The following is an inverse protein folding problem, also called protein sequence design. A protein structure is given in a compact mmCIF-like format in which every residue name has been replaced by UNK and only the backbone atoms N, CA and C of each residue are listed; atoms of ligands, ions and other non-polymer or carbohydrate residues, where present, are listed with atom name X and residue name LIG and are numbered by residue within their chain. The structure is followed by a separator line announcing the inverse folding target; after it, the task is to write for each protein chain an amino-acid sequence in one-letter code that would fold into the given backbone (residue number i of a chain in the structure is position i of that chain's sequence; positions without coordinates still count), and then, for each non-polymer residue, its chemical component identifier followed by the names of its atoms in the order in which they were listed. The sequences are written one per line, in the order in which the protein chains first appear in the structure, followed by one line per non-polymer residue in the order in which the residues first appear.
data_IF_059184710943
#
_entry.id   IF_059184710943
#
_cell.length_a   1.000
_cell.length_b   1.000
_cell.length_c   1.000
_cell.angle_alpha   90.00
_cell.angle_beta   90.00
_cell.angle_gamma   90.00
#
_symmetry.space_group_name_H-M   'P 1'
#
loop_
_entity.id
_entity.type
_entity.pdbx_description
1 polymer ?
#
# COMPACT_ATOMS: atom_id res chain seq x y z
N UNK A 1 -8.50 19.60 41.37
CA UNK A 1 -10.29 19.93 40.30
C UNK A 1 -10.62 18.83 39.45
N UNK A 2 -11.91 18.46 39.80
CA UNK A 2 -12.71 17.14 39.64
C UNK A 2 -13.21 16.76 38.49
N UNK A 3 -12.75 15.05 37.92
CA UNK A 3 -13.57 14.84 36.52
C UNK A 3 -14.85 14.42 37.02
N UNK A 4 -15.74 14.48 35.98
CA UNK A 4 -16.90 14.01 35.65
C UNK A 4 -17.45 13.79 34.56
N UNK A 5 -18.03 12.56 34.30
CA UNK A 5 -18.38 11.74 33.12
C UNK A 5 -19.46 11.43 33.97
N UNK A 6 -20.77 11.83 32.91
CA UNK A 6 -21.99 11.12 32.93
C UNK A 6 -22.48 10.25 32.13
N UNK A 7 -23.05 9.20 31.70
CA UNK A 7 -23.88 8.12 31.21
C UNK A 7 -25.28 8.18 31.08
N UNK A 8 -25.67 8.13 30.03
CA UNK A 8 -27.25 7.78 29.81
C UNK A 8 -27.18 6.75 28.87
N UNK A 9 -27.67 5.75 29.55
CA UNK A 9 -28.57 4.46 28.75
C UNK A 9 -30.09 5.05 28.84
N UNK A 10 -30.88 4.91 27.72
CA UNK A 10 -32.10 3.95 28.08
C UNK A 10 -32.71 3.62 26.43
N UNK A 11 -33.66 2.56 26.47
CA UNK A 11 -34.06 2.07 25.37
C UNK A 11 -35.51 2.24 24.48
N UNK A 12 -35.90 1.61 23.56
CA UNK A 12 -37.53 1.98 23.29
C UNK A 12 -37.74 0.55 22.26
N UNK A 13 -38.60 -0.64 22.68
CA UNK A 13 -39.36 -1.19 22.07
C UNK A 13 -39.83 -1.23 20.81
N UNK A 14 -40.21 -2.57 19.98
CA UNK A 14 -41.05 -3.51 19.30
C UNK A 14 -42.14 -2.25 19.00
N UNK A 15 -42.83 -2.72 17.60
CA UNK A 15 -43.72 -3.04 17.24
C UNK A 15 -43.62 -3.94 15.95
N UNK A 16 -44.34 -5.29 16.17
CA UNK A 16 -44.64 -6.23 15.77
C UNK A 16 -46.19 -6.02 14.55
N UNK A 17 -46.52 -5.85 13.56
CA UNK A 17 -47.82 -6.58 12.97
C UNK A 17 -47.38 -6.65 11.64
N UNK A 18 -47.59 -7.79 10.82
CA UNK A 18 -48.86 -8.93 10.73
C UNK A 18 -49.03 -9.26 9.21
N UNK A 19 -49.70 -10.65 8.70
CA UNK A 19 -49.34 -10.81 7.40
C UNK A 19 -50.26 -10.72 7.05
N UNK A 20 -50.30 -10.53 5.40
CA UNK A 20 -51.59 -11.42 4.50
C UNK A 20 -51.09 -11.69 3.16
N UNK A 21 -51.55 -13.19 3.18
CA UNK A 21 -51.07 -13.80 1.77
C UNK A 21 -52.18 -13.12 0.58
N UNK A 22 -52.44 -12.98 -0.62
CA UNK A 22 -53.34 -12.99 -1.44
C UNK A 22 -52.52 -13.66 -3.03
N UNK A 23 -53.08 -14.79 -3.07
CA UNK A 23 -52.48 -15.06 -4.46
C UNK A 23 -53.68 -14.49 -5.89
N UNK A 24 -52.62 -14.23 -7.29
CA UNK A 24 -53.61 -14.61 -8.15
C UNK A 24 -52.41 -14.15 -9.79
N UNK A 25 -52.28 -15.15 -10.15
CA UNK A 25 -52.12 -14.73 -11.65
C UNK A 25 -52.00 -13.65 -12.59
N UNK A 26 -51.55 -13.81 -13.80
CA UNK A 26 -51.48 -12.85 -15.05
C UNK A 26 -50.39 -12.87 -15.78
N UNK A 27 -50.35 -14.13 -16.86
CA UNK A 27 -49.54 -14.03 -17.93
C UNK A 27 -49.54 -13.31 -19.11
N UNK A 28 -48.51 -12.29 -19.39
CA UNK A 28 -48.32 -12.04 -21.16
C UNK A 28 -47.05 -11.91 -21.16
N UNK A 29 -46.86 -12.44 -22.80
CA UNK A 29 -45.48 -12.28 -23.16
C UNK A 29 -45.62 -11.50 -24.15
N UNK A 30 -44.80 -10.40 -23.84
CA UNK A 30 -44.15 -9.31 -25.03
C UNK A 30 -42.40 -9.71 -24.92
N UNK A 31 -42.22 -10.27 -26.41
CA UNK A 31 -41.35 -9.81 -27.06
C UNK A 31 -40.71 -8.10 -26.93
N UNK A 32 -39.01 -8.88 -25.83
CA UNK A 32 -37.88 -8.27 -25.44
C UNK A 32 -37.17 -7.98 -26.59
N UNK A 33 -37.24 -7.29 -27.77
CA UNK A 33 -36.31 -6.44 -28.37
C UNK A 33 -34.96 -6.31 -28.08
N UNK A 34 -33.94 -6.75 -28.76
CA UNK A 34 -32.64 -6.38 -28.96
C UNK A 34 -32.37 -4.93 -28.86
N UNK A 35 -31.47 -4.23 -28.04
CA UNK A 35 -30.72 -3.00 -28.89
C UNK A 35 -31.44 -1.93 -28.40
N UNK A 36 -31.27 -1.03 -27.13
CA UNK A 36 -31.17 0.54 -27.12
C UNK A 36 -30.19 0.77 -26.40
N UNK A 37 -29.31 1.56 -27.22
CA UNK A 37 -27.81 1.64 -26.80
C UNK A 37 -28.22 2.77 -25.52
N UNK A 38 -26.99 2.48 -24.18
CA UNK A 38 -26.65 3.38 -22.98
C UNK A 38 -26.55 4.77 -23.59
N UNK A 39 -26.38 5.26 -24.78
CA UNK A 39 -25.98 6.18 -24.91
C UNK A 39 -26.17 7.27 -25.65
N UNK A 40 -27.42 7.80 -25.16
CA UNK A 40 -28.42 9.10 -25.33
C UNK A 40 -29.08 9.89 -24.04
N UNK A 41 -28.08 9.36 -23.25
CA UNK A 41 -28.48 10.38 -21.88
C UNK A 41 -28.00 11.36 -21.86
N UNK A 42 -28.63 12.69 -21.72
CA UNK A 42 -28.08 13.86 -21.86
C UNK A 42 -27.54 14.73 -20.37
N UNK A 43 -26.71 15.93 -20.21
CA UNK A 43 -25.95 16.01 -18.51
C UNK A 43 -27.97 16.17 -17.78
N UNK A 44 -29.16 16.81 -18.46
CA UNK A 44 -29.99 16.98 -17.94
C UNK A 44 -30.71 15.66 -17.39
N UNK A 45 -30.79 14.68 -18.19
CA UNK A 45 -31.77 13.65 -17.60
C UNK A 45 -30.58 12.71 -16.55
N UNK A 46 -29.38 13.19 -16.36
CA UNK A 46 -28.23 12.54 -15.57
C UNK A 46 -28.20 13.24 -13.87
N UNK A 47 -28.47 14.85 -13.89
CA UNK A 47 -28.81 15.47 -12.81
C UNK A 47 -30.54 14.92 -12.56
N UNK A 48 -31.72 14.67 -13.22
CA UNK A 48 -32.26 14.45 -12.57
C UNK A 48 -32.86 12.81 -12.29
N UNK A 49 -32.22 12.02 -12.52
CA UNK A 49 -32.00 10.89 -11.76
C UNK A 49 -31.03 10.88 -10.35
N UNK A 50 -30.44 11.67 -10.24
CA UNK A 50 -30.00 12.01 -9.29
C UNK A 50 -30.41 12.80 -8.27
N UNK A 51 -31.80 13.36 -8.40
CA UNK A 51 -32.41 14.56 -7.64
C UNK A 51 -31.68 16.39 -7.58
N UNK A 52 -30.92 16.29 -8.60
CA UNK A 52 -29.76 17.68 -8.65
C UNK A 52 -30.17 18.32 -9.57
N UNK A 53 -31.46 18.16 -10.20
CA UNK A 53 -32.24 19.07 -10.99
C UNK A 53 -31.80 21.23 -11.15
N UNK A 54 -31.57 21.04 -9.30
CA UNK A 54 -31.34 22.64 -9.25
C UNK A 54 -29.37 22.93 -9.92
N UNK A 55 -29.04 22.20 -10.38
CA UNK A 55 -27.35 22.37 -10.56
C UNK A 55 -27.67 22.17 -12.07
N UNK A 56 -28.51 22.28 -12.63
CA UNK A 56 -28.82 22.40 -14.27
C UNK A 56 -27.82 23.34 -15.07
N UNK A 57 -28.49 25.04 -14.47
CA UNK A 57 -28.40 25.93 -14.49
C UNK A 57 -26.38 26.42 -14.50
N UNK A 58 -25.90 25.99 -13.41
CA UNK A 58 -24.42 25.78 -13.14
C UNK A 58 -23.81 25.02 -14.33
N UNK A 59 -24.09 23.88 -14.99
CA UNK A 59 -23.33 22.95 -15.62
C UNK A 59 -23.59 23.53 -17.19
N UNK A 60 -25.01 24.08 -17.63
CA UNK A 60 -25.10 24.74 -18.57
C UNK A 60 -24.03 26.45 -18.49
N UNK A 61 -24.07 26.75 -17.62
CA UNK A 61 -23.46 28.03 -17.60
C UNK A 61 -21.90 27.56 -17.74
N UNK A 62 -21.28 26.51 -16.97
CA UNK A 62 -20.06 26.04 -17.46
C UNK A 62 -19.42 25.45 -18.40
N UNK A 63 -20.69 24.42 -19.47
CA UNK A 63 -20.67 23.89 -20.61
C UNK A 63 -20.29 22.67 -20.13
N UNK A 64 -20.11 22.22 -19.02
CA UNK A 64 -20.03 20.66 -18.48
C UNK A 64 -21.02 19.36 -18.84
N UNK A 65 -20.55 18.84 -19.97
CA UNK A 65 -20.93 17.53 -20.76
C UNK A 65 -21.09 16.23 -19.52
N UNK A 66 -21.27 15.40 -19.72
CA UNK A 66 -21.34 13.91 -19.19
C UNK A 66 -19.90 13.57 -19.36
N UNK A 67 -18.89 13.76 -19.74
CA UNK A 67 -17.72 13.18 -20.64
C UNK A 67 -16.60 14.37 -20.05
N UNK A 68 -17.03 15.50 -19.65
CA UNK A 68 -16.35 16.86 -18.91
C UNK A 68 -16.64 16.12 -17.24
N UNK A 69 -17.63 15.98 -17.29
CA UNK A 69 -18.42 15.35 -15.70
C UNK A 69 -17.42 14.42 -15.04
N UNK A 70 -17.33 13.59 -16.34
CA UNK A 70 -16.19 12.29 -15.83
C UNK A 70 -14.67 12.19 -15.48
N UNK A 71 -14.21 13.59 -15.45
CA UNK A 71 -13.21 13.88 -15.51
C UNK A 71 -12.92 14.85 -14.43
N UNK A 72 -14.01 14.93 -13.63
CA UNK A 72 -14.17 15.90 -12.46
C UNK A 72 -14.03 15.60 -11.01
N UNK A 73 -13.27 15.77 -10.15
CA UNK A 73 -13.07 15.17 -9.04
C UNK A 73 -13.63 16.70 -7.76
N UNK A 74 -13.74 16.20 -6.47
CA UNK A 74 -14.33 17.49 -5.56
C UNK A 74 -14.09 18.29 -5.52
N UNK A 75 -12.16 19.16 -5.88
CA UNK A 75 -12.23 19.87 -6.14
C UNK A 75 -12.62 21.04 -7.12
N UNK A 76 -12.65 20.41 -8.51
CA UNK A 76 -13.07 21.29 -9.95
C UNK A 76 -14.46 21.40 -9.25
N UNK A 77 -15.58 20.08 -8.89
CA UNK A 77 -16.63 20.72 -8.68
C UNK A 77 -17.12 21.85 -7.57
N UNK A 78 -15.94 21.96 -6.42
CA UNK A 78 -16.04 23.42 -6.04
C UNK A 78 -15.86 24.46 -6.62
N UNK A 79 -14.73 24.75 -7.80
CA UNK A 79 -14.49 25.59 -8.21
C UNK A 79 -15.63 26.26 -9.23
N UNK A 80 -16.42 24.89 -9.70
CA UNK A 80 -17.50 25.71 -10.63
C UNK A 80 -19.27 26.28 -9.46
N UNK A 81 -18.87 26.06 -8.14
CA UNK A 81 -19.62 26.76 -7.52
C UNK A 81 -20.13 25.17 -6.70
N UNK A 82 -20.20 24.44 -7.05
CA UNK A 82 -20.90 23.00 -6.07
C UNK A 82 -20.65 22.77 -4.32
N UNK A 83 -20.08 23.77 -4.13
CA UNK A 83 -19.67 23.98 -2.49
C UNK A 83 -19.84 22.55 -1.36
N UNK A 84 -21.50 22.21 -1.64
CA UNK A 84 -22.27 20.94 -0.90
C UNK A 84 -21.76 19.79 -1.14
N UNK A 85 -21.00 19.15 -0.45
CA UNK A 85 -20.40 17.60 -0.29
C UNK A 85 -20.98 16.65 -0.88
N UNK A 86 -22.44 16.53 -0.52
CA UNK A 86 -23.52 15.59 -0.58
C UNK A 86 -23.89 15.32 -2.16
N UNK A 87 -23.48 16.98 -2.90
CA UNK A 87 -23.56 17.06 -4.10
C UNK A 87 -23.23 16.52 -4.70
N UNK A 88 -21.86 16.89 -4.62
CA UNK A 88 -20.52 16.66 -5.36
C UNK A 88 -20.29 14.83 -5.51
N UNK A 89 -20.54 14.51 -4.07
CA UNK A 89 -20.16 13.01 -4.00
C UNK A 89 -21.47 12.23 -4.86
N UNK A 90 -22.90 12.60 -4.59
CA UNK A 90 -23.84 11.87 -6.20
C UNK A 90 -23.54 11.91 -7.23
N UNK A 91 -23.16 13.42 -7.63
CA UNK A 91 -22.84 13.64 -9.01
C UNK A 91 -21.59 12.35 -9.28
N UNK A 92 -20.12 12.47 -8.52
CA UNK A 92 -19.16 11.58 -8.89
C UNK A 92 -19.39 10.19 -9.10
N UNK A 93 -20.34 9.87 -7.36
CA UNK A 93 -20.96 7.92 -7.82
C UNK A 93 -21.69 7.87 -8.68
N UNK A 94 -22.76 9.32 -8.65
CA UNK A 94 -23.60 8.83 -10.32
C UNK A 94 -23.02 8.55 -12.11
N UNK A 95 -21.60 9.16 -12.12
CA UNK A 95 -20.71 9.04 -13.49
C UNK A 95 -20.06 7.93 -13.10
N UNK A 96 -20.03 7.41 -12.28
CA UNK A 96 -19.48 6.12 -12.25
C UNK A 96 -20.15 4.58 -12.31
N UNK A 97 -21.43 5.24 -11.93
CA UNK A 97 -22.61 4.12 -12.25
C UNK A 97 -22.95 4.34 -13.48
N UNK A 98 -22.87 5.20 -14.26
CA UNK A 98 -23.28 5.13 -15.52
C UNK A 98 -22.29 5.17 -16.59
N UNK A 99 -21.42 4.77 -16.02
CA UNK A 99 -20.39 4.68 -17.16
C UNK A 99 -19.58 2.94 -16.86
N UNK A 100 -20.16 2.78 -15.72
CA UNK A 100 -20.19 1.62 -15.10
C UNK A 100 -21.28 -0.16 -15.14
N UNK A 101 -21.90 0.39 -16.19
CA UNK A 101 -23.18 -0.96 -16.46
C UNK A 101 -22.74 -1.79 -16.70
N UNK A 102 -23.88 -2.68 -15.65
CA UNK A 102 -23.85 -4.36 -15.79
C UNK A 102 -22.83 -5.05 -16.24
N UNK A 103 -21.97 -5.92 -15.78
CA UNK A 103 -21.21 -7.15 -16.02
C UNK A 103 -20.66 -7.91 -17.63
N UNK A 104 -19.66 -8.07 -17.99
CA UNK A 104 -19.27 -8.97 -18.91
C UNK A 104 -18.12 -8.26 -19.76
N UNK A 105 -16.86 -8.64 -19.47
CA UNK A 105 -16.28 -7.96 -20.83
C UNK A 105 -14.65 -7.66 -20.15
N UNK A 106 -13.84 -8.35 -21.16
CA UNK A 106 -12.45 -8.95 -20.97
C UNK A 106 -11.64 -7.90 -20.44
N UNK A 107 -10.55 -7.53 -19.23
CA UNK A 107 -9.61 -7.12 -18.32
C UNK A 107 -8.27 -6.49 -19.23
N UNK A 108 -8.52 -7.02 -20.32
CA UNK A 108 -7.12 -6.32 -21.20
C UNK A 108 -6.71 -5.19 -22.28
N UNK A 109 -7.89 -4.71 -22.05
CA UNK A 109 -8.04 -3.33 -23.15
C UNK A 109 -9.17 -2.09 -23.09
N UNK A 110 -8.89 -1.59 -21.95
CA UNK A 110 -9.40 0.21 -21.96
C UNK A 110 -9.27 0.98 -21.26
N UNK A 111 -7.39 2.10 -21.13
CA UNK A 111 -7.01 2.96 -20.80
C UNK A 111 -7.46 3.99 -20.74
N UNK A 112 -7.95 4.28 -19.25
CA UNK A 112 -8.32 6.19 -19.15
C UNK A 112 -7.27 6.15 -17.56
N UNK A 113 -6.27 6.64 -17.84
CA UNK A 113 -4.91 6.53 -17.05
C UNK A 113 -4.67 8.07 -16.23
N UNK A 114 -5.27 8.83 -15.82
CA UNK A 114 -5.51 10.00 -15.35
C UNK A 114 -5.77 10.33 -13.86
N UNK A 115 -6.27 9.23 -13.47
CA UNK A 115 -6.88 9.46 -11.37
C UNK A 115 -6.41 8.15 -10.62
N UNK A 116 -6.08 7.06 -10.66
CA UNK A 116 -6.55 6.25 -10.14
C UNK A 116 -4.88 5.94 -9.50
N UNK A 117 -5.57 6.05 -8.07
CA UNK A 117 -4.60 6.14 -7.15
C UNK A 117 -4.04 4.53 -6.71
N UNK A 118 -3.36 4.27 -5.96
CA UNK A 118 -2.86 3.04 -5.93
C UNK A 118 -3.22 1.84 -5.93
N UNK A 119 -3.54 0.83 -6.44
CA UNK A 119 -3.90 0.11 -7.12
C UNK A 119 -3.10 -1.29 -6.39
N UNK A 120 -3.60 -2.33 -5.68
CA UNK A 120 -2.81 -3.80 -5.21
C UNK A 120 -3.47 -4.93 -6.16
N UNK A 121 -2.49 -5.43 -6.49
CA UNK A 121 -3.00 -6.33 -7.82
C UNK A 121 -2.00 -8.04 -6.42
N UNK A 122 -2.96 -8.75 -6.21
CA UNK A 122 -2.81 -10.17 -5.38
C UNK A 122 -2.02 -11.36 -7.12
N UNK A 123 -1.15 -11.07 -6.27
CA UNK A 123 -0.21 -12.58 -6.94
C UNK A 123 -1.01 -13.64 -6.73
N UNK A 124 -0.58 -14.50 -7.64
CA UNK A 124 -1.23 -15.98 -7.11
C UNK A 124 0.22 -16.67 -6.65
N UNK A 125 0.02 -18.19 -5.54
CA UNK A 125 1.19 -18.58 -5.29
C UNK A 125 1.83 -19.23 -6.25
N UNK A 126 1.30 -20.02 -7.34
CA UNK A 126 1.64 -20.20 -8.86
C UNK A 126 2.51 -19.60 -9.75
N UNK A 127 2.01 -18.12 -9.67
CA UNK A 127 3.24 -17.29 -10.74
C UNK A 127 4.44 -17.55 -9.80
N UNK A 128 5.07 -17.33 -10.76
CA UNK A 128 6.77 -17.42 -10.49
C UNK A 128 6.74 -15.76 -10.34
N UNK A 129 6.48 -14.68 -10.59
CA UNK A 129 6.89 -13.25 -9.94
C UNK A 129 6.39 -13.85 -8.40
N UNK A 130 5.56 -14.13 -8.24
CA UNK A 130 5.35 -14.56 -6.33
C UNK A 130 6.18 -15.43 -5.84
N UNK A 131 6.97 -16.56 -6.62
CA UNK A 131 7.98 -17.59 -6.59
C UNK A 131 9.03 -16.56 -5.91
N UNK A 132 9.71 -15.91 -6.97
CA UNK A 132 10.70 -15.35 -7.13
C UNK A 132 10.84 -14.14 -5.83
N UNK A 133 9.62 -14.04 -5.63
CA UNK A 133 9.44 -12.53 -4.60
C UNK A 133 9.62 -13.52 -2.94
N UNK A 134 9.19 -14.56 -2.89
CA UNK A 134 9.34 -15.55 -1.77
C UNK A 134 10.45 -15.49 -1.61
N UNK A 135 11.67 -16.49 -2.62
CA UNK A 135 12.70 -16.61 -2.35
C UNK A 135 13.57 -15.93 -1.96
N UNK A 136 13.11 -14.66 -2.37
CA UNK A 136 14.27 -13.57 -1.94
C UNK A 136 13.86 -13.63 -0.59
N UNK A 137 12.65 -13.20 -0.25
CA UNK A 137 12.54 -12.85 1.29
C UNK A 137 12.95 -14.04 2.45
N UNK A 138 12.84 -15.48 1.86
CA UNK A 138 13.72 -16.06 2.63
C UNK A 138 14.25 -16.63 2.86
N UNK A 139 15.48 -16.35 2.03
CA UNK A 139 16.98 -17.12 1.38
C UNK A 139 17.68 -15.89 2.37
N UNK A 140 17.18 -14.18 2.35
CA UNK A 140 17.28 -12.96 2.29
C UNK A 140 17.39 -13.39 4.25
N UNK A 141 17.25 -14.25 4.98
CA UNK A 141 17.14 -14.57 6.65
C UNK A 141 18.22 -14.30 7.25
N UNK A 142 18.86 -13.76 7.90
CA UNK A 142 19.68 -13.76 8.75
C UNK A 142 19.89 -13.54 10.22
N UNK A 143 20.32 -14.10 10.97
CA UNK A 143 20.67 -14.00 12.39
C UNK A 143 20.98 -12.77 13.10
N UNK A 144 20.45 -11.92 14.54
CA UNK A 144 20.87 -10.63 14.22
C UNK A 144 21.46 -10.67 15.39
N UNK A 145 22.32 -9.75 16.08
CA UNK A 145 23.69 -9.71 16.74
C UNK A 145 22.74 -9.23 18.34
N UNK A 146 20.98 -8.82 18.09
CA UNK A 146 20.35 -8.02 19.42
C UNK A 146 19.42 -9.63 19.27
N UNK A 147 20.03 -10.40 19.03
CA UNK A 147 19.25 -12.26 19.27
C UNK A 147 18.01 -12.11 19.50
N UNK A 148 17.40 -11.30 17.99
CA UNK A 148 15.71 -11.27 17.99
C UNK A 148 15.15 -10.43 18.65
N UNK A 149 15.85 -9.21 19.45
CA UNK A 149 15.06 -8.44 20.32
C UNK A 149 14.00 -7.31 19.85
N UNK A 150 14.38 -7.07 18.47
CA UNK A 150 13.85 -6.05 17.63
C UNK A 150 12.88 -6.59 16.82
N UNK A 151 13.84 -7.89 16.33
CA UNK A 151 12.38 -8.33 14.91
C UNK A 151 11.89 -9.42 15.49
N UNK A 152 12.17 -10.02 16.79
CA UNK A 152 11.60 -10.93 16.43
C UNK A 152 12.98 -12.33 16.59
N UNK A 153 12.70 -13.78 17.20
CA UNK A 153 13.32 -14.96 17.05
C UNK A 153 12.45 -15.89 15.90
N UNK A 154 13.21 -16.16 14.73
CA UNK A 154 12.41 -16.88 13.44
C UNK A 154 13.76 -17.57 12.47
N UNK A 155 13.26 -18.22 11.86
CA UNK A 155 14.22 -18.81 11.21
C UNK A 155 13.67 -18.75 9.49
N UNK A 156 11.98 -18.65 9.38
CA UNK A 156 11.43 -18.28 8.68
C UNK A 156 10.03 -17.45 8.26
N UNK A 157 9.92 -17.14 7.21
CA UNK A 157 8.04 -16.11 7.20
C UNK A 157 7.24 -17.76 7.11
N UNK A 158 6.08 -17.25 7.23
CA UNK A 158 4.51 -17.63 6.81
C UNK A 158 3.98 -16.67 5.79
N UNK A 159 4.29 -16.67 4.48
CA UNK A 159 4.02 -15.79 3.87
C UNK A 159 2.41 -15.97 3.63
N UNK A 160 1.83 -14.75 4.04
CA UNK A 160 0.24 -14.61 3.81
C UNK A 160 -0.46 -14.23 2.21
N UNK A 161 0.51 -12.92 1.90
CA UNK A 161 -0.35 -12.71 0.38
C UNK A 161 1.11 -11.90 -0.07
N UNK A 162 1.28 -11.91 -1.26
CA UNK A 162 2.24 -10.61 -1.93
C UNK A 162 1.16 -10.24 -3.08
N UNK A 163 1.60 -8.61 -2.74
CA UNK A 163 0.42 -7.65 -3.83
C UNK A 163 1.59 -6.97 -4.49
N UNK A 164 1.16 -6.99 -6.42
CA UNK A 164 2.00 -6.35 -6.85
C UNK A 164 1.42 -4.56 -6.43
N UNK A 165 1.88 -3.57 -6.24
CA UNK A 165 1.58 -2.20 -5.97
C UNK A 165 1.58 -1.32 -7.76
N UNK A 166 0.36 -1.13 -7.73
CA UNK A 166 0.03 -0.47 -9.43
C UNK A 166 0.16 1.28 -8.95
N UNK A 167 0.75 2.31 -8.74
CA UNK A 167 0.95 3.29 -9.14
C UNK A 167 1.65 4.60 -10.11
N UNK A 168 0.54 4.66 -11.50
CA UNK A 168 1.35 5.20 -12.59
C UNK A 168 1.88 6.55 -12.04
N UNK A 169 1.38 7.33 -11.56
CA UNK A 169 2.31 8.41 -11.06
C UNK A 169 3.64 8.51 -10.25
N UNK A 170 3.65 7.57 -9.12
CA UNK A 170 4.66 7.59 -8.81
C UNK A 170 5.47 6.30 -9.39
N UNK A 171 4.99 5.50 -10.23
CA UNK A 171 6.10 4.93 -11.45
C UNK A 171 6.78 5.66 -12.25
N UNK A 172 6.18 6.67 -13.33
CA UNK A 172 6.35 7.70 -13.81
C UNK A 172 7.42 9.07 -13.38
N UNK A 173 6.81 9.24 -11.82
CA UNK A 173 8.51 9.86 -10.66
C UNK A 173 9.82 8.93 -10.60
N UNK A 174 9.08 7.75 -10.29
CA UNK A 174 10.73 6.84 -10.71
C UNK A 174 11.37 6.56 -11.89
N UNK A 175 10.62 6.27 -13.42
CA UNK A 175 11.28 6.55 -14.07
C UNK A 175 12.12 7.00 -14.51
N UNK A 176 11.47 8.59 -14.48
CA UNK A 176 11.82 10.20 -14.59
C UNK A 176 13.41 10.27 -13.83
N UNK A 177 13.50 9.58 -12.70
CA UNK A 177 14.66 9.97 -11.93
C UNK A 177 15.76 8.99 -12.02
N UNK A 178 15.39 7.91 -12.42
CA UNK A 178 16.15 6.93 -13.11
C UNK A 178 16.92 7.26 -14.15
N UNK A 179 16.16 7.95 -15.56
CA UNK A 179 17.10 8.41 -16.59
C UNK A 179 17.79 9.00 -15.98
N UNK A 180 17.42 10.80 -15.49
CA UNK A 180 18.63 11.25 -15.06
C UNK A 180 19.77 10.80 -14.59
N UNK A 181 19.44 9.79 -13.11
CA UNK A 181 20.77 9.00 -13.04
C UNK A 181 21.80 8.34 -13.81
N UNK A 182 20.85 7.95 -14.78
CA UNK A 182 21.50 6.68 -16.07
C UNK A 182 22.96 7.71 -16.69
N UNK A 183 21.78 8.87 -17.30
CA UNK A 183 22.37 10.04 -17.98
C UNK A 183 23.76 10.79 -17.12
N UNK A 184 23.47 10.98 -15.90
CA UNK A 184 24.49 11.31 -14.81
C UNK A 184 25.74 10.33 -14.19
N UNK A 185 25.43 9.03 -15.11
CA UNK A 185 26.29 7.56 -14.39
C UNK A 185 26.58 6.93 -15.60
N UNK A 186 26.69 7.52 -17.01
CA UNK A 186 27.29 6.90 -18.14
C UNK A 186 26.32 5.78 -18.62
N UNK A 187 25.12 6.13 -18.10
CA UNK A 187 24.24 5.62 -19.13
C UNK A 187 23.91 4.12 -17.94
N UNK A 188 24.29 3.85 -16.49
CA UNK A 188 23.85 3.07 -15.71
C UNK A 188 22.74 3.49 -14.83
N UNK A 189 22.12 3.16 -14.41
CA UNK A 189 21.60 3.60 -13.16
C UNK A 189 21.73 2.53 -11.97
N UNK A 190 22.01 1.60 -12.13
CA UNK A 190 22.73 0.17 -10.34
C UNK A 190 21.35 0.91 -9.82
N UNK A 191 20.17 0.15 -10.64
CA UNK A 191 19.24 -0.42 -10.46
C UNK A 191 19.11 -1.73 -9.14
N UNK A 192 18.33 -1.92 -7.68
CA UNK A 192 18.51 -3.30 -6.99
C UNK A 192 16.98 -3.32 -7.07
N UNK A 193 16.52 -4.35 -6.55
CA UNK A 193 15.90 -4.81 -5.44
C UNK A 193 16.24 -5.10 -3.98
N UNK A 194 15.42 -4.24 -3.05
CA UNK A 194 16.16 -3.94 -1.95
C UNK A 194 14.89 -4.11 -0.95
N UNK A 195 14.59 -4.34 0.74
CA UNK A 195 13.23 -4.50 1.61
C UNK A 195 13.91 -3.34 2.15
N UNK A 196 12.28 -2.92 2.65
CA UNK A 196 12.23 -1.91 3.48
C UNK A 196 11.21 -2.15 4.55
N UNK A 197 10.99 -1.67 5.52
CA UNK A 197 10.26 -2.07 6.84
C UNK A 197 10.09 -0.41 7.51
N UNK A 198 8.61 0.14 7.79
CA UNK A 198 8.21 0.98 8.51
C UNK A 198 6.97 0.55 8.77
N UNK A 199 6.81 1.26 9.73
CA UNK A 199 5.01 1.53 10.11
C UNK A 199 4.32 2.27 9.68
N UNK A 200 5.15 3.15 8.95
CA UNK A 200 4.38 3.75 7.73
C UNK A 200 3.98 3.41 6.32
N UNK A 201 3.81 2.05 6.31
CA UNK A 201 3.92 1.39 4.94
C UNK A 201 2.96 1.74 4.33
N UNK A 202 1.36 2.01 4.54
CA UNK A 202 0.46 2.72 4.25
C UNK A 202 0.57 3.97 3.27
N UNK A 203 1.51 4.67 3.87
CA UNK A 203 1.76 6.03 3.34
C UNK A 203 2.52 6.16 1.88
N UNK A 204 3.18 4.97 2.10
CA UNK A 204 4.45 5.09 0.81
C UNK A 204 3.99 4.14 0.24
N UNK A 205 3.09 3.77 -0.21
CA UNK A 205 2.02 2.34 -1.26
C UNK A 205 1.31 3.98 -1.70
N UNK A 206 1.15 4.93 -1.26
CA UNK A 206 -0.24 5.56 -1.73
C UNK A 206 0.58 6.87 -2.08
N UNK A 207 1.27 7.20 -1.53
CA UNK A 207 2.19 8.54 -1.43
C UNK A 207 3.91 8.95 -2.00
N UNK A 208 4.63 7.49 -2.14
CA UNK A 208 5.72 7.53 -2.80
C UNK A 208 6.30 7.16 -1.21
N UNK A 209 8.01 7.26 -1.50
CA UNK A 209 8.95 7.43 -0.39
C UNK A 209 9.22 8.85 -0.30
N UNK A 210 9.69 9.55 0.61
CA UNK A 210 9.44 10.71 0.80
C UNK A 210 10.53 10.97 2.01
N UNK A 211 11.47 12.06 1.42
CA UNK A 211 12.98 12.19 2.24
C UNK A 211 12.46 13.34 2.83
N UNK A 212 11.78 13.61 3.42
CA UNK A 212 11.34 14.99 4.08
C UNK A 212 10.48 14.02 5.92
N UNK A 213 10.67 13.31 5.49
CA UNK A 213 10.04 11.81 6.60
C UNK A 213 11.37 11.09 6.98
N UNK A 214 12.45 11.40 6.04
CA UNK A 214 13.76 10.12 6.27
C UNK A 214 14.19 10.74 8.19
N UNK A 215 14.40 9.19 8.56
CA UNK A 215 14.78 8.91 9.56
C UNK A 215 16.35 9.78 10.07
N UNK A 216 16.47 11.06 10.59
CA UNK A 216 17.43 12.08 10.91
C UNK A 216 18.49 11.09 11.85
N UNK A 217 18.29 9.97 12.39
CA UNK A 217 19.24 8.87 13.75
C UNK A 217 19.61 8.50 12.96
N UNK A 218 19.42 7.93 11.72
CA UNK A 218 19.89 6.71 10.68
C UNK A 218 21.61 7.24 10.52
N UNK A 219 22.39 5.85 10.74
CA UNK A 219 24.18 5.99 10.74
C UNK A 219 24.42 6.95 9.92
N UNK A 220 24.06 6.87 8.30
CA UNK A 220 24.43 7.61 7.57
C UNK A 220 23.25 9.12 7.35
N UNK A 221 22.98 9.31 8.07
CA UNK A 221 21.81 10.71 8.59
C UNK A 221 20.33 10.77 7.29
N UNK A 222 19.55 11.46 7.63
CA UNK A 222 18.72 11.77 7.14
C UNK A 222 18.32 11.13 5.30
N UNK A 223 18.57 9.71 5.25
CA UNK A 223 18.24 9.30 4.23
C UNK A 223 16.75 8.25 4.55
N UNK A 224 16.65 7.87 3.44
CA UNK A 224 15.53 6.00 3.04
C UNK A 224 16.32 4.99 3.15
N UNK A 225 16.30 3.90 4.05
CA UNK A 225 17.40 3.11 4.43
C UNK A 225 16.63 1.84 3.56
N UNK A 226 17.36 1.16 3.15
CA UNK A 226 16.95 -0.44 2.87
C UNK A 226 18.41 -1.24 3.19
N UNK A 227 17.50 -2.64 2.50
CA UNK A 227 18.12 -3.63 3.30
C UNK A 227 18.50 -4.85 2.10
N UNK A 228 19.17 -5.53 2.09
CA UNK A 228 19.51 -6.40 1.04
C UNK A 228 19.04 -7.86 2.08
N UNK A 229 18.86 -7.95 3.24
CA UNK A 229 18.40 -8.85 4.01
C UNK A 229 17.23 -8.62 4.55
N UNK A 230 16.01 -9.26 3.97
CA UNK A 230 14.96 -9.34 4.71
C UNK A 230 14.54 -9.09 6.41
N UNK A 231 14.96 -10.18 6.84
CA UNK A 231 15.10 -9.71 7.86
C UNK A 231 16.17 -8.22 8.85
N UNK A 232 16.19 -7.76 8.06
CA UNK A 232 17.09 -6.73 8.73
C UNK A 232 15.76 -5.75 8.69
N UNK A 233 14.97 -5.56 7.41
CA UNK A 233 13.85 -4.84 7.26
C UNK A 233 12.79 -4.81 8.02
N UNK A 234 12.86 -6.29 8.72
CA UNK A 234 11.69 -6.41 9.67
C UNK A 234 11.88 -5.84 11.06
N UNK A 235 12.67 -5.77 11.40
CA UNK A 235 13.55 -4.49 12.48
C UNK A 235 12.88 -3.76 12.67
N UNK A 236 12.46 -2.66 11.54
CA UNK A 236 11.69 -1.74 11.70
C UNK A 236 10.21 -1.50 11.28
N UNK A 237 9.68 -2.57 11.24
CA UNK A 237 8.21 -3.01 10.76
C UNK A 237 7.22 -2.20 11.90
N UNK A 238 7.77 -1.95 13.04
CA UNK A 238 7.04 -1.70 13.69
C UNK A 238 7.64 -0.61 14.52
N UNK A 239 8.91 0.13 14.03
CA UNK A 239 9.72 1.67 14.13
C UNK A 239 10.51 0.89 14.31
N UNK A 240 11.65 2.00 14.90
CA UNK A 240 12.99 1.70 15.39
C UNK A 240 13.42 1.17 16.67
N UNK A 241 14.22 0.10 16.35
CA UNK A 241 14.46 -1.33 17.26
C UNK A 241 13.46 -1.95 17.48
N UNK A 242 12.49 -2.49 16.47
CA UNK A 242 11.22 -3.09 16.95
C UNK A 242 10.17 -2.32 17.57
N UNK A 243 10.41 -0.77 17.98
CA UNK A 243 9.36 -0.45 18.55
C UNK A 243 8.53 -1.16 19.70
N UNK A 244 7.34 -1.04 20.56
CA UNK A 244 6.90 -1.78 21.07
C UNK A 244 6.16 -3.10 21.00
N UNK A 245 6.25 -3.64 19.42
CA UNK A 245 6.26 -4.82 19.16
C UNK A 245 4.81 -4.40 18.19
N UNK A 246 3.86 -5.65 18.16
CA UNK A 246 2.72 -5.70 17.56
C UNK A 246 1.58 -4.44 18.09
N UNK A 247 1.36 -3.83 17.55
CA UNK A 247 -0.12 -2.84 18.23
C UNK A 247 -0.90 -3.75 19.08
N UNK A 248 -1.13 -4.90 19.03
CA UNK A 248 -2.31 -5.64 19.76
C UNK A 248 -1.49 -6.42 20.68
N UNK A 249 -0.51 -7.30 20.58
CA UNK A 249 0.55 -7.70 22.03
C UNK A 249 1.46 -7.13 22.35
N UNK A 250 1.92 -5.85 22.06
CA UNK A 250 2.87 -5.23 22.66
C UNK A 250 4.24 -6.12 22.62
N UNK A 251 4.13 -7.28 21.08
CA UNK A 251 4.91 -8.02 21.33
C UNK A 251 5.95 -7.73 20.35
N UNK A 252 7.35 -8.22 20.26
CA UNK A 252 8.35 -7.54 18.90
C UNK A 252 8.32 -9.10 18.68
N UNK A 253 8.22 -9.59 19.02
CA UNK A 253 8.27 -11.55 18.31
C UNK A 253 7.01 -12.00 18.01
N UNK A 254 5.95 -11.33 17.97
CA UNK A 254 4.77 -11.28 17.93
C UNK A 254 4.38 -12.83 16.53
N UNK A 255 4.45 -14.05 17.02
CA UNK A 255 4.14 -15.02 16.00
C UNK A 255 2.77 -14.73 15.33
N UNK A 256 1.14 -13.87 15.88
CA UNK A 256 -0.12 -14.29 15.51
C UNK A 256 -0.59 -12.98 14.43
N UNK A 257 0.12 -11.74 14.89
CA UNK A 257 -0.15 -10.72 14.22
C UNK A 257 0.21 -10.65 13.00
N UNK A 258 -0.14 -10.09 11.83
CA UNK A 258 0.28 -10.13 10.35
C UNK A 258 1.03 -9.04 10.04
N UNK A 259 2.49 -8.70 9.56
CA UNK A 259 3.33 -7.97 9.41
C UNK A 259 3.23 -7.61 7.88
N UNK A 260 3.83 -6.32 7.98
CA UNK A 260 4.13 -5.66 6.20
C UNK A 260 5.42 -5.33 6.26
N UNK A 261 5.78 -5.99 4.56
CA UNK A 261 7.51 -5.33 4.47
C UNK A 261 7.03 -4.80 2.87
N UNK A 262 7.90 -4.00 2.27
CA UNK A 262 8.13 -3.54 0.89
C UNK A 262 9.16 -4.39 0.04
N UNK A 263 9.33 -5.17 -0.75
CA UNK A 263 10.44 -5.15 -1.76
C UNK A 263 10.28 -4.03 -2.81
N UNK A 264 11.56 -3.30 -3.23
CA UNK A 264 11.66 -2.10 -3.90
C UNK A 264 12.32 -2.30 -4.90
N UNK A 265 11.62 -1.38 -6.01
CA UNK A 265 13.50 -0.77 -6.85
C UNK A 265 13.71 0.25 -6.62
N UNK A 266 14.84 0.22 -6.08
CA UNK A 266 15.67 1.06 -5.56
C UNK A 266 17.24 1.64 -6.70
N UNK A 267 16.74 2.76 -7.39
CA UNK A 267 17.86 3.83 -7.85
C UNK A 267 19.26 3.87 -7.13
N UNK A 268 20.05 3.25 -7.37
CA UNK A 268 21.40 3.57 -6.45
C UNK A 268 22.33 4.72 -7.38
N UNK A 269 22.50 4.42 -8.92
CA UNK A 269 24.10 5.38 -9.33
C UNK A 269 24.71 4.85 -9.37
N UNK A 270 25.98 6.03 -9.09
CA UNK A 270 26.99 5.91 -8.66
C UNK A 270 26.69 6.11 -7.11
N UNK A 271 27.50 4.96 -5.91
CA UNK A 271 27.37 4.93 -4.77
C UNK A 271 28.62 5.24 -3.84
N UNK A 272 28.45 5.90 -3.29
CA UNK A 272 29.51 6.32 -2.26
C UNK A 272 29.79 4.60 -0.82
N UNK A 273 30.24 3.82 -0.75
CA UNK A 273 31.03 3.32 -0.05
C UNK A 273 31.72 3.64 1.06
N UNK A 274 31.33 3.14 2.22
CA UNK A 274 31.01 3.74 3.70
C UNK A 274 31.20 2.76 4.78
N UNK A 275 31.90 2.57 5.79
CA UNK A 275 31.99 2.41 6.83
C UNK A 275 31.85 1.80 7.92
N UNK A 276 31.73 3.10 8.59
CA UNK A 276 31.53 3.83 9.80
C UNK A 276 30.31 4.33 9.20
N UNK A 277 29.41 5.20 10.73
CA UNK A 277 28.57 6.30 10.55
C UNK A 277 29.04 7.65 10.39
N UNK A 278 28.52 8.40 9.50
CA UNK A 278 28.47 9.72 8.37
C UNK A 278 27.13 10.05 8.40
N UNK A 279 27.19 10.96 9.15
CA UNK A 279 25.79 11.54 8.80
C UNK A 279 25.66 12.59 7.67
N UNK A 280 24.55 12.63 6.97
CA UNK A 280 24.58 13.31 5.74
C UNK A 280 23.13 13.58 5.13
N UNK A 281 22.90 14.94 4.93
CA UNK A 281 21.49 15.36 4.19
C UNK A 281 21.27 14.80 3.15
N UNK A 282 22.11 14.75 2.17
CA UNK A 282 22.39 14.79 0.82
C UNK A 282 23.16 13.32 0.49
N UNK A 283 23.13 13.34 -1.26
CA UNK A 283 24.10 12.13 -1.21
C UNK A 283 25.31 12.97 -1.54
N UNK A 284 26.57 12.47 -0.98
CA UNK A 284 27.35 12.75 -1.37
C UNK A 284 28.12 13.86 -2.86
N UNK A 285 28.44 14.57 -2.91
CA UNK A 285 29.22 15.07 -4.41
C UNK A 285 29.54 14.50 -5.13
N UNK A 286 28.83 14.37 -6.58
CA UNK A 286 28.91 13.43 -7.50
C UNK A 286 28.73 11.85 -7.42
N UNK A 287 27.61 11.61 -6.33
CA UNK A 287 27.38 10.60 -6.10
C UNK A 287 25.65 10.94 -5.67
N UNK A 288 24.74 9.18 -5.84
CA UNK A 288 23.52 9.48 -5.68
C UNK A 288 22.73 8.36 -4.34
N UNK A 289 23.75 7.44 -3.83
CA UNK A 289 23.19 6.85 -2.73
C UNK A 289 24.64 6.54 -2.01
N UNK A 290 24.01 5.73 -0.70
CA UNK A 290 25.24 5.46 0.30
C UNK A 290 25.17 4.28 0.23
N UNK A 291 26.56 3.48 0.06
CA UNK A 291 26.09 1.90 0.92
C UNK A 291 27.14 1.52 2.40
N UNK A 292 26.52 1.33 3.48
CA UNK A 292 27.09 1.03 4.42
C UNK A 292 27.18 -0.30 4.44
N UNK A 293 28.84 -0.58 4.23
CA UNK A 293 29.04 -1.80 4.39
C UNK A 293 29.44 -2.71 5.57
N UNK A 294 29.44 -3.96 6.07
CA UNK A 294 29.18 -4.40 6.99
C UNK A 294 30.86 -4.37 7.79
N UNK A 295 31.10 -4.34 8.64
CA UNK A 295 32.74 -3.85 9.52
C UNK A 295 32.18 -5.02 11.14
N UNK A 296 33.47 -5.05 11.63
CA UNK A 296 33.58 -5.61 12.55
C UNK A 296 33.23 -5.03 13.84
N UNK A 297 33.56 -3.56 14.13
CA UNK A 297 32.78 -2.86 15.05
C UNK A 297 31.71 -1.94 14.35
N UNK A 298 31.56 -2.19 13.47
CA UNK A 298 29.75 -1.23 12.30
C UNK A 298 28.91 -2.27 12.45
N UNK A 299 28.23 -2.03 11.20
CA UNK A 299 27.18 -2.66 10.65
C UNK A 299 27.56 -4.51 10.39
N UNK A 300 26.49 -4.88 10.66
CA UNK A 300 26.30 -6.34 10.61
C UNK A 300 25.79 -6.85 9.17
N UNK A 301 25.35 -5.95 8.74
CA UNK A 301 24.66 -6.65 7.40
C UNK A 301 24.39 -5.12 6.69
N UNK A 302 24.53 -5.19 5.33
CA UNK A 302 24.75 -3.83 3.89
C UNK A 302 23.36 -3.18 4.42
N UNK A 303 23.56 -1.79 4.41
CA UNK A 303 22.67 -0.85 4.11
C UNK A 303 22.40 0.38 3.17
N UNK A 304 21.14 0.56 2.46
CA UNK A 304 21.40 1.25 1.18
C UNK A 304 20.98 2.43 1.14
N UNK A 305 21.39 3.50 1.06
CA UNK A 305 20.57 4.38 1.93
C UNK A 305 20.73 5.75 0.43
N UNK A 306 19.41 6.24 0.14
CA UNK A 306 18.85 7.55 -0.87
C UNK A 306 18.60 8.28 -0.59
N UNK A 307 18.82 9.85 -0.95
CA UNK A 307 18.38 11.14 0.01
C UNK A 307 17.19 11.66 -1.09
N UNK A 308 16.90 10.89 -1.72
CA UNK A 308 14.95 11.87 -2.80
C UNK A 308 14.45 10.34 -2.48
N UNK A 309 12.77 10.51 -2.37
CA UNK A 309 12.21 9.95 -2.57
C UNK A 309 11.89 8.83 -3.90
N UNK A 310 12.32 9.50 -5.12
CA UNK A 310 11.69 9.65 -6.68
C UNK A 310 12.78 8.50 -6.74
N UNK A 311 14.03 7.87 -6.45
CA UNK A 311 14.82 6.80 -6.24
C UNK A 311 14.31 5.75 -6.03
N UNK A 312 13.53 5.79 -5.46
CA UNK A 312 12.71 4.05 -5.14
C UNK A 312 11.29 3.96 -5.37
N UNK A 313 10.51 2.63 -6.08
CA UNK A 313 9.54 2.50 -6.08
C UNK A 313 8.86 1.32 -5.59
N UNK A 314 7.76 1.44 -4.64
CA UNK A 314 7.72 0.35 -3.77
C UNK A 314 7.11 -0.92 -4.60
N UNK A 315 7.86 -1.47 -5.18
CA UNK A 315 7.09 -2.68 -6.34
C UNK A 315 6.15 -3.78 -5.64
N UNK A 316 6.44 -4.03 -4.56
CA UNK A 316 5.20 -5.44 -4.18
C UNK A 316 5.55 -5.05 -2.14
N UNK A 317 3.93 -5.05 -1.97
CA UNK A 317 3.66 -5.69 -0.76
C UNK A 317 3.45 -6.65 0.04
N UNK A 318 4.27 -7.12 1.01
CA UNK A 318 4.41 -8.29 1.30
C UNK A 318 3.82 -8.50 2.65
N UNK A 319 3.12 -9.21 3.01
CA UNK A 319 2.11 -9.58 3.94
C UNK A 319 2.62 -11.17 4.67
N UNK A 320 3.02 -11.10 6.07
CA UNK A 320 3.60 -12.35 6.25
C UNK A 320 3.39 -12.41 7.73
N UNK A 321 3.31 -13.36 8.51
CA UNK A 321 4.19 -13.90 10.21
C UNK A 321 5.80 -14.15 10.07
N UNK A 322 5.91 -13.81 11.32
CA UNK A 322 7.44 -14.50 11.32
C UNK A 322 7.07 -15.68 12.27
N UNK A 323 7.52 -17.32 12.26
CA UNK A 323 7.44 -18.57 12.51
C UNK A 323 8.35 -18.70 13.94
N UNK A 324 8.02 -19.11 14.52
CA UNK A 324 7.93 -19.58 15.67
C UNK A 324 9.42 -20.75 15.45
N UNK A 325 10.51 -20.68 16.05
CA UNK A 325 11.50 -22.08 15.87
C UNK A 325 11.03 -23.09 16.49
N UNK A 326 10.91 -24.34 16.25
CA UNK A 326 11.13 -25.33 17.10
C UNK A 326 11.84 -25.74 18.00
N UNK A 327 11.26 -25.94 19.14
CA UNK A 327 12.28 -25.81 20.36
C UNK A 327 12.88 -27.49 19.65
N UNK A 328 14.25 -27.54 20.28
CA UNK A 328 14.75 -29.27 20.49
C UNK A 328 14.29 -29.89 21.50
N UNK A 329 13.39 -31.09 20.72
CA UNK A 329 12.63 -32.19 21.65
C UNK A 329 13.87 -32.09 23.00
N UNK A 330 13.57 -32.22 24.34
CA UNK A 330 14.05 -32.50 25.49
C UNK A 330 14.44 -33.96 25.16
N UNK A 331 15.81 -34.61 25.36
CA UNK A 331 15.95 -36.07 25.31
C UNK A 331 15.33 -36.67 26.96
N UNK A 332 14.26 -37.34 25.95
CA UNK A 332 13.21 -38.45 27.38
C UNK A 332 14.27 -38.74 27.92
N UNK A 333 14.12 -38.47 29.43
CA UNK A 333 14.74 -39.00 30.38
C UNK A 333 14.78 -40.54 30.49
N UNK A 334 15.82 -40.95 30.42
CA UNK A 334 15.83 -42.52 30.40
C UNK A 334 15.54 -43.05 31.70
N UNK A 335 14.05 -43.86 31.82
CA UNK A 335 14.03 -44.39 33.27
C UNK A 335 15.04 -45.21 33.25
N UNK A 336 16.06 -45.03 34.16
CA UNK A 336 16.77 -45.84 35.10
C UNK A 336 16.09 -46.81 36.19
N UNK A 337 15.92 -48.27 35.01
CA UNK A 337 15.53 -49.44 35.97
C UNK A 337 16.66 -49.99 36.93
N UNK A 338 16.00 -49.87 38.19
CA UNK A 338 17.08 -49.99 39.20
C UNK A 338 16.40 -52.37 39.03
N UNK A 339 17.54 -52.76 38.93
CA UNK A 339 17.86 -54.28 38.82
C UNK A 339 18.44 -54.41 40.22
#
# INVERSE_FOLDING_TARGET
AASSIDNLTAPLSDITVGGASGTADGASGSDRKEGETLLDMTINQFLKSLGLEHLRDIFQREQISLDVLADMGHEELKEIGINAYGHRHKLIKGIERLLGGQQGGNPYLTFHCSSQGTVLIDLAPDDKEFQSVEEELQSTIREHRDGGNAGGVFSRYNIIKIQKVVNKKLRERYAHRQKEIADENHNHHNERMLFHGSPFINAIIHKGFDERHAYIGGMFGAGIYFAENSSKSNQYVYGIGGGTGCPTHKDRSCYVCHRQMLFCRVTLGKSFLQFSAMKMAHAPPGHHSVIGRPSVNGLAYAEYVIYRGEQAYPEYLITYQIVKPESPAAPAAAAEQKS
#
